data_IF_576011096250
#
_entry.id   IF_576011096250
#
_cell.length_a   1.000
_cell.length_b   1.000
_cell.length_c   1.000
_cell.angle_alpha   90.00
_cell.angle_beta   90.00
_cell.angle_gamma   90.00
#
_symmetry.space_group_name_H-M   'P 1'
#
loop_
_entity.id
_entity.type
_entity.pdbx_description
1 polymer ?
#
# COMPACT_ATOMS: atom_id res chain seq x y z
N UNK A 1 19.34 -21.12 1.75
CA UNK A 1 18.73 -20.11 0.92
C UNK A 1 16.94 -19.79 0.57
N UNK A 2 16.61 -21.08 0.89
CA UNK A 2 14.98 -21.76 0.89
C UNK A 2 14.29 -20.76 2.14
N UNK A 3 14.80 -20.52 2.99
CA UNK A 3 14.30 -20.27 4.32
C UNK A 3 13.93 -18.45 4.30
N UNK A 4 14.41 -18.10 3.76
CA UNK A 4 14.41 -16.08 3.61
C UNK A 4 12.97 -15.84 2.64
N UNK A 5 12.91 -16.72 1.49
CA UNK A 5 11.91 -16.16 0.42
C UNK A 5 10.30 -17.35 1.11
N UNK A 6 10.63 -18.32 1.65
CA UNK A 6 9.67 -19.30 2.54
C UNK A 6 9.00 -18.69 3.14
N UNK A 7 9.56 -17.78 3.88
CA UNK A 7 9.33 -16.53 5.03
C UNK A 7 8.09 -15.79 4.96
N UNK A 8 8.14 -15.35 3.48
CA UNK A 8 7.77 -14.21 2.75
C UNK A 8 6.53 -14.31 2.01
N UNK A 9 5.33 -14.56 2.92
CA UNK A 9 4.33 -15.18 2.03
C UNK A 9 3.65 -14.24 1.07
N UNK A 10 4.14 -13.44 0.29
CA UNK A 10 3.73 -12.64 -0.77
C UNK A 10 4.64 -11.75 -1.15
N UNK A 11 5.18 -11.22 -1.96
CA UNK A 11 5.84 -9.98 -2.57
C UNK A 11 5.48 -10.15 -3.97
N UNK A 12 5.40 -8.57 -3.88
CA UNK A 12 4.86 -8.23 -5.51
C UNK A 12 5.93 -7.48 -5.93
N UNK A 13 6.06 -7.71 -7.03
CA UNK A 13 7.44 -7.62 -7.79
C UNK A 13 7.40 -7.06 -8.85
N UNK A 14 7.75 -6.30 -9.82
CA UNK A 14 7.96 -5.17 -10.32
C UNK A 14 9.45 -5.30 -11.69
N UNK A 15 9.32 -5.24 -12.53
CA UNK A 15 10.83 -5.21 -13.28
C UNK A 15 10.65 -4.30 -14.18
N UNK A 16 11.86 -3.52 -14.27
CA UNK A 16 12.01 -2.39 -15.44
C UNK A 16 13.44 -3.21 -16.14
N UNK A 17 13.69 -2.46 -17.23
CA UNK A 17 14.33 -2.90 -18.35
C UNK A 17 15.16 -1.51 -19.24
N UNK A 18 16.31 -1.40 -18.87
CA UNK A 18 16.75 -0.52 -19.57
C UNK A 18 17.04 -0.38 -21.01
N UNK A 19 17.03 -1.61 -21.98
CA UNK A 19 17.06 -1.76 -23.33
C UNK A 19 19.25 -2.09 -23.46
N UNK A 20 19.81 -2.02 -22.18
CA UNK A 20 20.98 -2.24 -22.31
C UNK A 20 21.40 -3.48 -21.83
N UNK A 21 20.76 -4.26 -21.27
CA UNK A 21 21.12 -5.59 -20.60
C UNK A 21 21.49 -5.10 -19.35
N UNK A 22 20.48 -4.28 -18.33
CA UNK A 22 20.33 -3.64 -16.72
C UNK A 22 18.75 -4.41 -16.58
N UNK A 23 18.48 -5.24 -15.96
CA UNK A 23 17.01 -5.58 -15.03
C UNK A 23 17.01 -4.77 -13.60
N UNK A 24 16.54 -4.25 -13.32
CA UNK A 24 15.76 -3.48 -12.03
C UNK A 24 14.61 -4.31 -11.37
N UNK A 25 15.01 -5.07 -10.50
CA UNK A 25 14.17 -5.82 -9.61
C UNK A 25 13.69 -4.98 -8.08
N UNK A 26 12.36 -4.64 -8.44
CA UNK A 26 11.93 -3.76 -7.34
C UNK A 26 11.00 -5.09 -6.35
N UNK A 27 11.32 -4.66 -5.23
CA UNK A 27 10.37 -5.95 -4.12
C UNK A 27 9.90 -5.17 -3.33
N UNK A 28 8.52 -5.78 -3.30
CA UNK A 28 7.53 -5.25 -1.73
C UNK A 28 7.65 -6.08 -1.16
N UNK A 29 6.99 -6.35 -0.12
CA UNK A 29 7.10 -7.09 1.02
C UNK A 29 5.31 -7.09 1.20
N UNK A 30 4.88 -8.21 1.84
CA UNK A 30 2.91 -8.22 1.65
C UNK A 30 2.27 -7.19 2.71
N UNK A 31 2.60 -7.10 3.72
CA UNK A 31 2.65 -6.02 4.59
C UNK A 31 2.43 -4.66 4.65
N UNK A 32 3.35 -4.60 3.22
CA UNK A 32 3.67 -3.25 2.29
C UNK A 32 5.06 -2.30 3.01
N UNK A 33 5.82 -2.86 3.42
CA UNK A 33 7.13 -2.98 3.99
C UNK A 33 8.29 -3.09 3.02
N UNK A 34 9.41 -2.08 2.97
CA UNK A 34 10.29 -2.32 1.92
C UNK A 34 11.24 -3.30 2.49
N UNK A 35 11.40 -4.29 1.41
CA UNK A 35 12.47 -5.17 1.58
C UNK A 35 13.21 -5.19 1.96
N UNK A 36 14.00 -6.06 3.03
CA UNK A 36 14.98 -6.21 3.82
C UNK A 36 16.66 -6.72 3.04
N UNK A 37 17.67 -5.74 3.52
CA UNK A 37 19.18 -6.26 2.83
C UNK A 37 19.10 -7.52 2.44
N UNK A 38 18.70 -8.60 3.47
CA UNK A 38 19.09 -9.94 3.30
C UNK A 38 17.48 -10.11 2.47
N UNK A 39 16.32 -10.08 2.35
CA UNK A 39 15.89 -10.26 0.83
C UNK A 39 15.95 -10.09 0.12
N UNK A 40 16.89 -9.02 -0.17
CA UNK A 40 17.19 -8.44 -1.43
C UNK A 40 18.01 -9.47 -2.03
N UNK A 41 19.24 -9.82 -0.98
CA UNK A 41 20.61 -10.42 -1.40
C UNK A 41 20.03 -11.79 -2.12
N UNK A 42 18.73 -12.40 -1.19
CA UNK A 42 18.23 -13.80 -1.54
C UNK A 42 17.59 -13.79 -2.66
N UNK A 43 16.61 -12.55 -3.17
CA UNK A 43 16.14 -12.38 -4.85
C UNK A 43 17.20 -11.91 -5.64
N UNK A 44 18.49 -11.94 -5.52
CA UNK A 44 19.56 -11.41 -6.31
C UNK A 44 20.49 -12.95 -6.15
N UNK A 45 20.37 -13.31 -5.34
CA UNK A 45 20.97 -14.93 -5.69
C UNK A 45 20.47 -15.63 -6.50
N UNK A 46 18.97 -15.72 -6.11
CA UNK A 46 18.05 -16.60 -6.91
C UNK A 46 18.15 -16.33 -8.19
N UNK A 47 18.03 -15.06 -9.08
CA UNK A 47 18.29 -14.18 -10.26
C UNK A 47 19.56 -14.99 -10.59
N UNK A 48 20.70 -14.96 -10.02
CA UNK A 48 22.01 -15.07 -10.24
C UNK A 48 22.13 -16.60 -10.76
N UNK A 49 21.06 -17.62 -10.34
CA UNK A 49 21.76 -18.89 -10.81
C UNK A 49 21.54 -19.15 -12.03
N UNK A 50 22.71 -19.79 -12.79
CA UNK A 50 23.24 -19.92 -13.67
C UNK A 50 22.37 -20.70 -14.76
N UNK A 51 21.15 -21.06 -14.47
CA UNK A 51 19.65 -21.27 -15.19
C UNK A 51 18.68 -20.52 -15.47
N UNK A 52 19.18 -19.82 -14.93
CA UNK A 52 17.73 -18.26 -14.87
C UNK A 52 17.82 -17.50 -15.92
N UNK A 53 19.56 -16.59 -16.00
CA UNK A 53 19.84 -16.11 -16.32
C UNK A 53 20.75 -16.17 -17.63
N UNK A 54 20.24 -15.20 -18.78
CA UNK A 54 21.22 -15.08 -20.10
C UNK A 54 22.54 -14.57 -19.38
N UNK A 55 23.73 -14.52 -19.98
CA UNK A 55 25.15 -14.83 -19.66
C UNK A 55 25.59 -13.08 -19.90
N UNK A 56 24.38 -12.50 -20.50
CA UNK A 56 24.58 -10.45 -20.70
C UNK A 56 23.48 -9.58 -20.16
N UNK A 57 23.18 -9.95 -19.33
CA UNK A 57 22.61 -8.83 -18.17
C UNK A 57 22.75 -9.36 -17.10
N UNK A 58 22.65 -7.85 -16.43
CA UNK A 58 22.66 -7.08 -15.49
C UNK A 58 21.48 -7.15 -14.08
N UNK A 59 21.89 -7.78 -13.30
CA UNK A 59 20.52 -7.95 -12.47
C UNK A 59 20.47 -6.88 -10.85
N UNK A 60 19.80 -5.89 -10.68
CA UNK A 60 20.10 -5.35 -9.33
C UNK A 60 18.49 -5.46 -8.87
N UNK A 61 18.45 -5.48 -7.50
CA UNK A 61 17.68 -5.77 -6.45
C UNK A 61 17.09 -3.56 -5.79
N UNK A 62 16.20 -2.89 -6.43
CA UNK A 62 16.21 -1.61 -5.97
C UNK A 62 14.82 -2.06 -4.93
N UNK A 63 14.90 -0.46 -4.39
CA UNK A 63 13.81 -0.27 -3.35
C UNK A 63 12.63 0.54 -4.58
N UNK A 64 11.26 0.69 -4.51
CA UNK A 64 10.34 1.20 -4.81
C UNK A 64 10.87 3.04 -4.66
N UNK A 65 9.91 4.05 -5.35
CA UNK A 65 9.83 5.00 -4.97
C UNK A 65 8.59 5.32 -3.62
N UNK A 66 8.96 6.19 -2.57
CA UNK A 66 7.95 6.21 -1.98
C UNK A 66 6.98 7.50 -2.13
N UNK A 67 5.72 7.24 -2.51
CA UNK A 67 4.76 8.73 -2.35
C UNK A 67 3.94 8.53 -0.97
N UNK A 68 4.27 9.89 -0.10
CA UNK A 68 4.05 9.88 1.12
C UNK A 68 2.27 10.81 0.91
N UNK A 69 1.23 10.19 1.66
CA UNK A 69 -0.34 10.67 1.61
C UNK A 69 -0.85 10.79 3.48
N UNK A 70 -1.18 11.34 3.38
CA UNK A 70 -2.37 11.98 4.48
C UNK A 70 -3.74 11.67 4.61
N UNK A 71 -4.20 10.90 5.37
CA UNK A 71 -5.39 10.66 6.29
C UNK A 71 -5.74 12.20 7.13
N UNK A 72 -7.16 12.63 6.62
CA UNK A 72 -7.80 13.44 7.35
C UNK A 72 -9.14 13.46 6.75
N UNK A 73 -10.34 13.02 7.87
CA UNK A 73 -11.83 13.04 7.69
C UNK A 73 -12.04 13.59 8.75
N UNK A 74 -13.59 14.10 8.34
CA UNK A 74 -14.54 14.23 9.78
C UNK A 74 -15.67 13.12 9.43
N UNK A 75 -16.14 12.14 10.29
CA UNK A 75 -17.14 11.20 10.31
C UNK A 75 -18.07 11.63 10.83
N UNK A 76 -19.41 11.38 10.82
CA UNK A 76 -20.73 11.93 11.72
C UNK A 76 -21.62 10.52 11.53
N UNK A 77 -22.31 10.24 12.95
CA UNK A 77 -22.83 9.19 13.37
C UNK A 77 -24.50 9.94 13.30
N UNK A 78 -25.53 8.71 12.75
CA UNK A 78 -26.89 8.76 12.83
C UNK A 78 -27.62 8.86 14.85
N UNK A 79 -28.46 9.68 14.71
CA UNK A 79 -28.70 9.76 16.16
C UNK A 79 -29.94 8.64 15.95
N UNK A 80 -30.24 7.63 15.39
CA UNK A 80 -30.98 6.75 14.98
C UNK A 80 -30.65 5.39 15.54
N UNK A 81 -29.28 5.14 15.77
CA UNK A 81 -27.72 4.10 15.70
C UNK A 81 -28.52 3.27 16.56
N UNK A 82 -28.25 1.88 16.66
CA UNK A 82 -28.34 1.09 17.74
C UNK A 82 -27.11 0.43 18.21
N UNK A 83 -25.66 1.14 17.21
CA UNK A 83 -24.65 1.12 17.83
C UNK A 83 -23.94 1.48 19.13
N UNK A 84 -23.66 1.58 19.81
CA UNK A 84 -22.61 2.76 20.76
C UNK A 84 -21.64 3.51 19.97
N UNK A 85 -21.36 4.53 20.47
CA UNK A 85 -20.79 5.35 19.52
C UNK A 85 -18.97 5.05 19.80
N UNK A 86 -18.93 3.78 21.07
CA UNK A 86 -17.39 3.43 21.18
C UNK A 86 -17.08 2.39 20.04
N UNK A 87 -18.54 1.87 19.62
CA UNK A 87 -18.44 0.61 18.92
C UNK A 87 -18.09 0.84 17.42
N UNK A 88 -18.61 2.27 17.09
CA UNK A 88 -18.60 2.84 15.69
C UNK A 88 -17.18 3.62 15.44
N UNK A 89 -16.80 3.93 16.62
CA UNK A 89 -15.36 4.51 17.02
C UNK A 89 -14.48 3.40 16.55
N UNK A 90 -14.77 2.37 17.14
CA UNK A 90 -13.56 0.95 16.76
C UNK A 90 -13.88 0.61 14.92
N UNK A 91 -14.97 0.52 14.70
CA UNK A 91 -15.53 0.13 13.37
C UNK A 91 -14.44 1.33 12.43
N UNK A 92 -14.52 2.20 12.52
CA UNK A 92 -13.98 3.78 12.38
C UNK A 92 -12.36 3.52 12.03
N UNK A 93 -11.67 3.20 13.46
CA UNK A 93 -10.46 2.78 13.15
C UNK A 93 -10.27 1.54 12.69
N UNK A 94 -10.67 0.35 12.75
CA UNK A 94 -10.55 -0.51 11.95
C UNK A 94 -10.53 -0.63 10.65
N UNK A 95 -11.37 -0.10 9.76
CA UNK A 95 -12.07 0.18 8.28
C UNK A 95 -10.49 1.18 8.06
N UNK A 96 -10.03 2.27 8.87
CA UNK A 96 -8.94 2.78 8.13
C UNK A 96 -7.99 1.99 8.24
N UNK A 97 -7.25 1.66 9.07
CA UNK A 97 -6.37 0.45 9.22
C UNK A 97 -6.20 -0.75 8.06
N UNK A 98 -7.30 -1.16 7.69
CA UNK A 98 -7.80 -1.97 6.53
C UNK A 98 -7.49 -1.17 5.04
N UNK A 99 -7.84 0.20 4.87
CA UNK A 99 -7.47 1.09 3.69
C UNK A 99 -5.98 1.15 3.81
N UNK A 100 -4.95 1.57 5.13
CA UNK A 100 -3.85 1.94 5.34
C UNK A 100 -3.23 -0.01 4.58
N UNK A 101 -2.95 -0.75 5.38
CA UNK A 101 -2.95 -2.33 4.73
C UNK A 101 -2.89 -2.43 3.19
N UNK A 102 -3.92 -2.25 2.56
CA UNK A 102 -4.45 -2.20 1.15
C UNK A 102 -4.03 -1.46 0.41
N UNK A 103 -3.41 -0.10 0.66
CA UNK A 103 -3.09 0.88 0.18
C UNK A 103 -1.85 0.78 -0.44
N UNK A 104 -0.62 0.36 0.93
CA UNK A 104 0.17 0.20 0.83
C UNK A 104 1.07 -1.37 0.02
N UNK A 105 0.01 -2.29 0.19
CA UNK A 105 0.10 -3.54 0.16
C UNK A 105 0.26 -3.89 -1.72
N UNK A 106 0.07 -3.33 -2.57
CA UNK A 106 1.05 -3.01 -3.97
C UNK A 106 1.65 -2.12 -4.48
N UNK A 107 2.58 -2.60 -5.08
CA UNK A 107 3.35 -1.55 -6.06
C UNK A 107 2.59 -0.95 -7.56
N UNK A 108 2.45 0.50 -7.62
CA UNK A 108 1.99 1.17 -8.11
C UNK A 108 0.54 1.42 -8.18
N UNK A 109 -0.40 0.74 -6.96
CA UNK A 109 -1.24 1.49 -6.26
C UNK A 109 -1.57 2.49 -6.14
N UNK A 110 -2.85 3.28 -7.16
CA UNK A 110 -3.54 5.17 -7.11
C UNK A 110 -3.27 5.06 -5.99
N UNK A 111 -3.17 6.57 -4.70
CA UNK A 111 -4.43 6.63 -3.86
C UNK A 111 -5.58 6.92 -4.18
N UNK A 112 -6.04 5.95 -3.48
CA UNK A 112 -7.81 6.00 -3.76
C UNK A 112 -8.46 6.45 -3.11
N UNK A 113 -9.25 7.66 -2.81
CA UNK A 113 -9.92 7.87 -1.68
C UNK A 113 -11.14 7.49 -1.84
N UNK A 114 -11.33 6.55 -2.39
CA UNK A 114 -13.40 5.98 -2.91
C UNK A 114 -13.39 4.94 -1.85
N UNK A 115 -12.10 3.94 -2.56
CA UNK A 115 -11.67 2.59 -1.30
C UNK A 115 -11.91 3.15 0.10
N UNK A 116 -11.68 4.17 0.50
CA UNK A 116 -10.94 4.85 2.13
C UNK A 116 -13.08 4.73 2.35
N UNK A 117 -13.73 5.93 1.10
CA UNK A 117 -15.12 6.07 1.83
C UNK A 117 -15.77 4.97 1.76
N UNK A 118 -15.62 3.53 0.96
CA UNK A 118 -16.40 2.39 0.79
C UNK A 118 -15.98 1.91 2.14
N UNK A 119 -15.00 1.96 2.66
CA UNK A 119 -14.97 1.17 4.53
C UNK A 119 -15.58 1.90 4.86
N UNK A 120 -15.06 3.13 5.44
CA UNK A 120 -15.73 4.02 6.44
C UNK A 120 -17.35 3.82 6.27
N UNK A 121 -17.85 3.63 5.17
CA UNK A 121 -19.33 3.30 5.33
C UNK A 121 -20.30 2.09 5.20
N UNK A 122 -19.15 1.19 5.18
CA UNK A 122 -19.98 0.06 6.20
C UNK A 122 -19.96 -0.48 7.54
N UNK A 123 -19.21 0.96 8.29
CA UNK A 123 -19.05 1.38 9.70
C UNK A 123 -20.06 1.49 10.49
N UNK A 124 -21.18 1.99 9.65
CA UNK A 124 -22.34 2.82 10.37
C UNK A 124 -22.14 4.07 10.37
N UNK A 125 -21.27 4.89 9.79
CA UNK A 125 -21.35 6.84 9.73
C UNK A 125 -22.61 6.56 8.89
N UNK A 126 -23.08 7.97 8.94
CA UNK A 126 -24.10 8.28 8.28
C UNK A 126 -23.64 9.24 7.14
N UNK A 127 -22.71 10.05 7.04
CA UNK A 127 -21.49 11.01 6.65
C UNK A 127 -20.04 11.18 7.00
N UNK A 128 -19.37 11.56 5.58
CA UNK A 128 -17.81 11.34 5.96
C UNK A 128 -17.71 12.94 5.07
N UNK A 129 -16.88 13.90 5.67
CA UNK A 129 -15.98 15.29 5.14
C UNK A 129 -14.74 14.49 5.09
N UNK A 130 -14.57 14.04 3.58
CA UNK A 130 -13.16 13.85 3.44
C UNK A 130 -12.07 14.73 3.13
N UNK A 131 -11.09 15.34 3.67
CA UNK A 131 -10.15 16.20 3.06
C UNK A 131 -8.94 15.61 2.52
N UNK A 132 -8.30 14.18 3.03
CA UNK A 132 -7.61 13.59 2.36
C UNK A 132 -7.73 12.49 2.67
N UNK A 133 -6.97 11.34 1.57
CA UNK A 133 -6.51 11.37 0.58
C UNK A 133 -6.76 12.12 -0.50
N UNK A 134 -6.57 12.63 -1.46
CA UNK A 134 -7.52 13.21 -2.58
C UNK A 134 -6.31 12.08 -3.77
N UNK A 135 -7.17 11.68 -4.67
CA UNK A 135 -7.35 10.46 -5.64
C UNK A 135 -5.48 11.14 -6.83
N UNK A 136 -4.69 10.53 -6.56
CA UNK A 136 -3.42 10.45 -7.03
C UNK A 136 -3.02 9.42 -8.05
N UNK A 137 -2.78 8.94 -9.14
CA UNK A 137 -1.78 7.87 -9.72
C UNK A 137 -0.56 8.13 -9.50
N UNK A 138 -0.46 6.20 -9.28
CA UNK A 138 1.21 6.12 -9.03
C UNK A 138 1.87 5.30 -9.90
N UNK A 139 3.37 5.78 -10.41
CA UNK A 139 3.84 4.71 -11.31
C UNK A 139 4.10 3.17 -10.97
N UNK A 140 3.77 2.43 -11.86
CA UNK A 140 3.24 1.13 -11.64
C UNK A 140 4.52 0.38 -12.27
N UNK A 141 5.75 1.04 -12.78
CA UNK A 141 6.66 0.54 -13.38
C UNK A 141 6.38 0.11 -14.74
N UNK A 142 5.50 0.84 -15.29
CA UNK A 142 5.48 1.40 -17.26
C UNK A 142 6.73 2.08 -17.31
N UNK A 143 6.71 1.96 -18.74
CA UNK A 143 8.10 2.24 -19.88
C UNK A 143 9.37 2.54 -18.89
N UNK A 144 10.15 1.62 -18.13
CA UNK A 144 10.75 1.56 -17.32
C UNK A 144 11.33 2.46 -16.21
N UNK A 145 9.95 3.06 -15.67
CA UNK A 145 10.12 3.58 -14.47
C UNK A 145 10.07 3.15 -12.91
N UNK A 146 10.60 3.48 -12.51
CA UNK A 146 10.65 2.85 -10.97
C UNK A 146 9.43 2.63 -10.42
N UNK A 147 8.62 1.93 -10.49
CA UNK A 147 7.87 1.46 -9.66
C UNK A 147 7.73 2.72 -8.42
N UNK A 148 5.81 2.83 -8.04
CA UNK A 148 6.05 3.45 -6.46
C UNK A 148 4.99 3.26 -5.39
N UNK A 149 4.95 2.98 -4.17
CA UNK A 149 4.35 2.78 -3.51
C UNK A 149 4.22 4.00 -2.11
N UNK A 150 2.35 4.07 -2.01
CA UNK A 150 2.03 4.83 -1.05
C UNK A 150 2.03 4.78 -0.28
N UNK A 151 2.95 5.25 0.99
CA UNK A 151 3.16 5.25 2.36
C UNK A 151 2.44 6.53 3.08
N UNK A 152 1.85 5.69 4.39
CA UNK A 152 1.08 6.86 5.41
C UNK A 152 2.06 7.78 6.14
N UNK A 153 1.36 9.06 5.58
CA UNK A 153 2.28 10.28 6.51
C UNK A 153 1.08 10.18 7.98
N UNK A 154 0.39 11.30 7.85
CA UNK A 154 -0.35 11.58 8.99
C UNK A 154 -1.51 10.99 8.99
N UNK A 155 -2.35 10.73 10.06
CA UNK A 155 -3.73 10.26 9.81
C UNK A 155 -4.71 11.02 11.50
N UNK A 156 -5.62 12.08 11.06
CA UNK A 156 -6.35 12.65 11.43
C UNK A 156 -7.82 12.33 11.42
N UNK A 157 -8.38 11.58 12.61
CA UNK A 157 -9.53 11.64 12.24
C UNK A 157 -10.18 12.35 13.22
N UNK A 158 -11.46 12.33 13.06
CA UNK A 158 -12.36 13.34 13.90
C UNK A 158 -14.00 12.89 13.80
N UNK A 159 -14.71 12.42 15.03
CA UNK A 159 -15.87 12.52 15.40
C UNK A 159 -16.65 13.86 15.54
N UNK A 160 -17.52 14.26 14.43
CA UNK A 160 -18.13 15.17 14.19
C UNK A 160 -19.55 15.49 15.25
N UNK A 161 -19.74 14.27 15.79
CA UNK A 161 -20.90 14.06 17.05
C UNK A 161 -22.09 13.28 15.72
N UNK A 162 -23.32 13.71 16.50
CA UNK A 162 -24.20 12.93 16.40
C UNK A 162 -25.03 13.82 15.32
N UNK A 163 -25.47 13.25 13.62
CA UNK A 163 -26.53 14.51 12.69
C UNK A 163 -27.89 13.28 12.82
N UNK A 164 -29.31 14.29 12.96
CA UNK A 164 -30.70 13.88 12.50
C UNK A 164 -30.68 13.67 10.90
N UNK A 165 -31.78 12.81 10.84
CA UNK A 165 -31.77 12.70 8.76
C UNK A 165 -32.53 13.69 8.69
#
# INVERSE_FOLDING_TARGET
ADGALASASQIDVSLTFDGAGHVDIYVLMNDGTIATTEIKKAVLAACNESKVRPLADYVSVKDPGLVSYNIDFTYYVPTDTTLSGAAIQEAVDAAVEEYIAWQSGKLGRDINPDKLRDLLFHTGVKRIVLRSPAYKVLEGGKNNAAPQIAKLGTKTIVNGGYEDE
#
